data_IF_347162943965
#
_entry.id   IF_347162943965
#
_cell.length_a   1.000
_cell.length_b   1.000
_cell.length_c   1.000
_cell.angle_alpha   90.00
_cell.angle_beta   90.00
_cell.angle_gamma   90.00
#
_symmetry.space_group_name_H-M   'P 1'
#
loop_
_entity.id
_entity.type
_entity.pdbx_description
1 polymer ?
#
# COMPACT_ATOMS: atom_id res chain seq x y z
N UNK A 1 2.50 35.98 -15.80
CA UNK A 1 2.52 35.27 -13.86
C UNK A 1 1.85 34.35 -14.48
N UNK A 2 2.73 33.23 -14.16
CA UNK A 2 2.82 31.69 -14.07
C UNK A 2 2.20 30.93 -12.99
N UNK A 3 1.24 30.15 -13.04
CA UNK A 3 0.52 29.40 -11.86
C UNK A 3 1.41 28.65 -11.56
N UNK A 4 2.38 28.39 -10.82
CA UNK A 4 3.00 27.47 -10.09
C UNK A 4 2.34 26.80 -9.42
N UNK A 5 1.80 25.15 -10.17
CA UNK A 5 0.84 24.50 -9.94
C UNK A 5 1.97 23.90 -8.91
N UNK A 6 2.10 24.33 -7.58
CA UNK A 6 3.05 23.63 -6.46
C UNK A 6 1.82 22.68 -5.89
N UNK A 7 2.26 21.33 -6.50
CA UNK A 7 1.14 20.17 -6.08
C UNK A 7 1.85 20.09 -5.12
N UNK A 8 1.34 20.70 -3.45
CA UNK A 8 2.05 20.57 -2.53
C UNK A 8 1.72 19.30 -1.98
N UNK A 9 2.52 18.48 -2.15
CA UNK A 9 2.49 16.46 -1.96
C UNK A 9 1.39 17.24 -0.42
N UNK A 10 0.50 16.52 -0.72
CA UNK A 10 -0.78 15.72 0.59
C UNK A 10 0.49 15.24 1.50
N UNK A 11 1.32 14.28 0.92
CA UNK A 11 2.09 13.12 2.04
C UNK A 11 3.25 13.58 1.84
N UNK A 12 4.07 14.69 2.87
CA UNK A 12 4.84 15.13 3.42
C UNK A 12 5.75 13.87 3.84
N UNK A 13 7.03 13.71 4.21
CA UNK A 13 7.83 12.54 4.96
C UNK A 13 7.13 12.54 6.59
N UNK A 14 6.68 13.82 6.75
CA UNK A 14 6.60 14.34 8.23
C UNK A 14 5.20 13.56 8.69
N UNK A 15 4.23 13.68 7.44
CA UNK A 15 3.15 13.19 7.48
C UNK A 15 2.50 11.68 7.26
N UNK A 16 3.88 10.85 7.13
CA UNK A 16 3.81 9.05 7.26
C UNK A 16 3.31 8.86 8.46
N UNK A 17 3.52 9.32 9.26
CA UNK A 17 3.03 8.71 11.17
C UNK A 17 1.28 8.56 10.84
N UNK A 18 0.64 9.21 10.41
CA UNK A 18 -0.65 9.48 10.38
C UNK A 18 -0.96 8.24 9.58
N UNK A 19 -0.81 8.39 8.24
CA UNK A 19 -1.05 7.34 7.67
C UNK A 19 -0.58 6.19 8.15
N UNK A 20 0.79 5.55 8.66
CA UNK A 20 0.88 4.34 9.05
C UNK A 20 0.24 4.08 10.54
N UNK A 21 -0.51 4.86 11.32
CA UNK A 21 -1.28 4.78 12.38
C UNK A 21 -2.66 4.58 11.95
N UNK A 22 -3.23 5.43 10.93
CA UNK A 22 -4.28 4.66 9.90
C UNK A 22 -4.06 3.42 9.32
N UNK A 23 -3.39 3.35 8.60
CA UNK A 23 -3.14 1.32 7.89
C UNK A 23 -3.37 0.82 8.80
N UNK A 24 -2.94 0.79 10.43
CA UNK A 24 -2.20 -0.07 11.18
C UNK A 24 -4.20 -0.88 11.64
N UNK A 25 -4.85 0.21 10.89
CA UNK A 25 -6.40 -0.41 11.21
C UNK A 25 -6.94 -1.13 10.26
N UNK A 26 -7.37 -2.73 10.97
CA UNK A 26 -7.82 -3.40 9.30
C UNK A 26 -9.43 -2.76 8.74
N UNK A 27 -10.11 -2.12 9.23
CA UNK A 27 -10.94 -1.61 9.27
C UNK A 27 -10.87 -0.33 8.11
N UNK A 28 -10.29 0.42 8.80
CA UNK A 28 -9.86 1.76 7.24
C UNK A 28 -8.98 0.97 6.27
N UNK A 29 -8.14 -0.43 6.75
CA UNK A 29 -7.47 -0.70 5.63
C UNK A 29 -8.44 -1.21 4.43
N UNK A 30 -9.29 -2.22 4.45
CA UNK A 30 -10.47 -2.59 3.92
C UNK A 30 -11.26 -1.59 3.00
N UNK A 31 -11.83 -0.69 4.08
CA UNK A 31 -12.49 0.67 3.88
C UNK A 31 -11.58 1.21 2.17
N UNK A 32 -10.44 1.50 2.67
CA UNK A 32 -9.70 2.04 1.59
C UNK A 32 -8.96 1.42 0.39
N UNK A 33 -8.89 -0.03 0.72
CA UNK A 33 -8.92 -0.81 -0.53
C UNK A 33 -10.40 -0.81 -1.37
N UNK A 34 -11.02 -0.89 -0.69
CA UNK A 34 -12.55 -0.91 -0.88
C UNK A 34 -12.34 0.49 -2.32
N UNK A 35 -12.14 1.48 -1.60
CA UNK A 35 -12.43 2.68 -2.49
C UNK A 35 -11.00 2.74 -3.74
N UNK A 36 -10.10 2.11 -3.57
CA UNK A 36 -9.09 2.23 -4.70
C UNK A 36 -9.42 1.37 -5.77
N UNK A 37 -9.71 -0.10 -5.36
CA UNK A 37 -9.98 -1.07 -6.21
C UNK A 37 -11.23 -1.24 -6.62
N UNK A 38 -12.19 -0.76 -6.14
CA UNK A 38 -13.80 -0.88 -6.59
C UNK A 38 -14.40 -1.88 -6.07
N UNK A 39 -13.70 -2.64 -5.26
CA UNK A 39 -13.83 -4.00 -4.51
C UNK A 39 -15.29 -3.79 -3.49
N UNK A 40 -16.16 -4.25 -3.67
CA UNK A 40 -17.07 -3.90 -2.06
C UNK A 40 -16.53 -4.20 -0.88
N UNK A 41 -17.19 -3.62 -0.06
CA UNK A 41 -16.14 -4.07 1.36
C UNK A 41 -16.45 -5.18 1.79
N UNK A 42 -17.48 -5.71 1.62
CA UNK A 42 -18.14 -6.94 2.19
C UNK A 42 -17.15 -7.66 1.54
N UNK A 43 -16.72 -7.83 0.14
CA UNK A 43 -16.14 -8.75 -0.37
C UNK A 43 -14.30 -9.45 0.32
N UNK A 44 -14.00 -8.08 1.02
CA UNK A 44 -12.81 -8.10 1.74
C UNK A 44 -12.69 -8.71 3.04
N UNK A 45 -12.38 -9.76 2.91
CA UNK A 45 -12.48 -10.82 4.34
C UNK A 45 -10.68 -10.23 5.43
N UNK A 46 -10.01 -9.95 4.39
CA UNK A 46 -8.73 -10.06 5.47
C UNK A 46 -7.68 -8.75 4.33
N UNK A 47 -7.03 -7.85 5.48
CA UNK A 47 -5.81 -7.27 4.59
C UNK A 47 -4.60 -7.25 5.87
N UNK A 48 -3.24 -8.21 5.52
CA UNK A 48 -1.97 -7.86 5.88
C UNK A 48 -1.47 -7.19 5.84
N UNK A 49 -1.21 -6.30 6.76
CA UNK A 49 0.12 -4.91 6.28
C UNK A 49 1.82 -6.15 6.30
N UNK A 50 1.99 -5.82 4.81
CA UNK A 50 3.49 -6.41 4.79
C UNK A 50 4.49 -5.61 5.52
N UNK A 51 5.41 -6.21 6.14
CA UNK A 51 6.49 -5.52 6.94
C UNK A 51 7.72 -4.48 5.91
N UNK A 52 8.28 -3.15 5.84
CA UNK A 52 8.21 -1.93 5.41
C UNK A 52 9.38 -2.55 4.78
N UNK A 53 10.26 -3.52 5.36
CA UNK A 53 11.45 -4.28 5.04
C UNK A 53 11.41 -4.65 3.34
N UNK A 54 11.68 -3.15 2.67
CA UNK A 54 11.67 -3.60 1.26
C UNK A 54 12.98 -3.00 1.43
N UNK A 55 14.09 -3.70 2.18
CA UNK A 55 15.71 -3.56 1.87
C UNK A 55 15.80 -5.06 0.93
N UNK A 56 15.95 -5.06 -0.41
CA UNK A 56 16.84 -5.67 -1.12
C UNK A 56 16.08 -7.46 -1.74
N UNK A 57 15.34 -8.21 -0.90
CA UNK A 57 14.58 -8.52 -0.96
C UNK A 57 13.50 -9.60 -2.19
N UNK A 58 12.29 -8.59 -2.79
CA UNK A 58 11.30 -8.89 -3.22
C UNK A 58 12.09 -8.86 -4.71
N UNK A 59 12.96 -8.92 -5.32
CA UNK A 59 13.43 -8.97 -6.64
C UNK A 59 14.30 -10.71 -6.50
N UNK A 60 14.07 -11.41 -5.12
CA UNK A 60 14.58 -12.49 -5.22
C UNK A 60 12.88 -13.62 -5.47
N UNK A 61 11.92 -13.44 -4.85
CA UNK A 61 10.92 -14.03 -4.25
C UNK A 61 9.84 -14.22 -5.14
N UNK A 62 9.40 -12.87 -5.81
CA UNK A 62 8.37 -13.36 -6.62
C UNK A 62 9.06 -13.82 -8.33
N UNK A 63 10.01 -13.55 -8.93
CA UNK A 63 10.97 -14.26 -9.92
C UNK A 63 11.20 -15.49 -9.44
N UNK A 64 11.32 -16.34 -8.28
CA UNK A 64 11.66 -18.03 -8.15
C UNK A 64 10.38 -18.48 -7.70
N UNK A 65 9.23 -17.31 -7.10
CA UNK A 65 7.79 -18.23 -7.34
C UNK A 65 7.74 -18.32 -9.03
N UNK A 66 7.86 -17.60 -9.87
CA UNK A 66 7.70 -17.22 -11.36
C UNK A 66 8.55 -18.66 -12.04
N UNK A 67 9.63 -18.58 -11.70
CA UNK A 67 10.91 -19.21 -12.56
C UNK A 67 10.77 -20.75 -11.86
N UNK A 68 10.51 -20.91 -10.58
CA UNK A 68 10.95 -22.56 -9.86
C UNK A 68 9.68 -23.29 -9.35
N UNK A 69 8.13 -21.92 -9.64
CA UNK A 69 6.62 -22.97 -9.21
C UNK A 69 6.20 -23.40 -10.60
N UNK A 70 6.59 -24.90 -10.22
CA UNK A 70 5.69 -26.18 -9.98
C UNK A 70 6.70 -27.28 -10.24
N UNK A 71 6.82 -28.33 -9.29
CA UNK A 71 6.75 -29.55 -8.96
C UNK A 71 5.82 -30.31 -8.45
#
# INVERSE_FOLDING_TARGET
MEKENTTQFLMRPKNDFCFKQLMADAQIRQAFLSAVTGIPYEEIEETTLLPPVLRNGIRKTSLEFWMFGSN
#
